data_IF_127103656891
#
_entry.id   IF_127103656891
#
_cell.length_a   1.000
_cell.length_b   1.000
_cell.length_c   1.000
_cell.angle_alpha   90.00
_cell.angle_beta   90.00
_cell.angle_gamma   90.00
#
_symmetry.space_group_name_H-M   'P 1'
#
loop_
_entity.id
_entity.type
_entity.pdbx_description
1 polymer ?
#
# COMPACT_ATOMS: atom_id res chain seq x y z
N UNK A 1 12.88 14.09 25.47
CA UNK A 1 11.80 13.60 24.64
C UNK A 1 10.77 14.09 24.94
N UNK A 2 9.67 14.78 24.43
CA UNK A 2 8.27 15.02 24.72
C UNK A 2 7.39 14.29 24.18
N UNK A 3 7.05 13.35 25.75
CA UNK A 3 5.92 12.52 25.64
C UNK A 3 5.35 12.54 24.93
N UNK A 4 4.28 11.94 23.47
CA UNK A 4 3.07 11.81 22.93
C UNK A 4 2.58 10.48 23.27
N UNK A 5 1.50 10.74 23.96
CA UNK A 5 0.34 9.80 24.61
C UNK A 5 0.35 9.24 23.94
N UNK A 6 -0.40 10.26 22.59
CA UNK A 6 -1.34 9.15 21.04
C UNK A 6 -0.44 8.01 20.35
N UNK A 7 0.85 8.16 20.79
CA UNK A 7 2.13 7.33 20.10
C UNK A 7 2.49 6.64 20.83
N UNK A 8 2.31 6.53 21.93
CA UNK A 8 2.62 5.22 23.12
C UNK A 8 1.37 4.10 23.00
N UNK A 9 -0.07 4.69 22.99
CA UNK A 9 -0.85 4.04 23.16
C UNK A 9 -1.36 3.29 21.29
N UNK A 10 -0.49 3.38 20.53
CA UNK A 10 -0.62 2.58 19.68
C UNK A 10 0.19 1.29 19.15
N UNK A 11 -0.02 -0.08 18.72
CA UNK A 11 1.38 -0.83 17.92
C UNK A 11 2.21 -0.01 17.17
N UNK A 12 3.80 -0.15 17.02
CA UNK A 12 4.59 0.24 16.47
C UNK A 12 4.24 -0.03 14.91
N UNK A 13 3.85 -1.18 14.73
CA UNK A 13 3.79 -1.14 12.37
C UNK A 13 2.62 -0.55 12.30
N UNK A 14 1.39 0.02 13.24
CA UNK A 14 0.31 0.66 13.32
C UNK A 14 0.44 2.58 12.95
N UNK A 15 1.35 2.62 13.90
CA UNK A 15 2.32 4.14 13.39
C UNK A 15 2.79 4.15 12.08
N UNK A 16 3.81 3.12 11.63
CA UNK A 16 4.27 3.03 10.36
C UNK A 16 3.38 3.25 9.10
N UNK A 17 2.24 2.29 9.66
CA UNK A 17 1.07 1.87 8.95
C UNK A 17 0.60 4.19 8.60
N UNK A 18 0.40 4.60 9.75
CA UNK A 18 -1.16 5.38 9.23
C UNK A 18 0.19 6.88 8.52
N UNK A 19 1.38 6.86 8.94
CA UNK A 19 1.86 7.25 8.30
C UNK A 19 1.59 7.31 6.68
N UNK A 20 2.31 6.17 6.42
CA UNK A 20 2.29 5.90 4.75
C UNK A 20 0.13 5.71 4.47
N UNK A 21 -0.93 5.74 5.08
CA UNK A 21 -2.08 6.39 5.29
C UNK A 21 -2.41 7.24 4.61
N UNK A 22 -1.66 8.42 5.74
CA UNK A 22 -1.91 9.88 5.52
C UNK A 22 -0.95 10.12 4.01
N UNK A 23 0.00 9.60 3.66
CA UNK A 23 0.37 9.53 2.17
C UNK A 23 -0.40 9.42 1.13
N UNK A 24 -1.17 8.58 1.58
CA UNK A 24 -1.98 7.37 0.12
C UNK A 24 -3.40 8.40 0.39
N UNK A 25 -3.57 8.72 1.42
CA UNK A 25 -5.22 10.10 1.14
C UNK A 25 -4.24 11.38 0.68
N UNK A 26 -4.01 12.00 0.79
CA UNK A 26 -3.41 12.68 0.09
C UNK A 26 -3.12 12.68 -1.46
N UNK A 27 -2.78 11.72 -1.93
CA UNK A 27 -2.27 11.50 -2.47
C UNK A 27 -3.34 11.02 -3.63
N UNK A 28 -4.80 10.53 -2.88
CA UNK A 28 -6.11 10.16 -3.38
C UNK A 28 -6.64 11.27 -3.94
N UNK A 29 -6.88 12.46 -2.73
CA UNK A 29 -7.22 13.81 -3.09
C UNK A 29 -6.97 14.32 -4.47
N UNK A 30 -5.49 14.42 -4.32
CA UNK A 30 -4.59 15.05 -5.03
C UNK A 30 -5.29 14.72 -7.12
N UNK A 31 -5.02 13.14 -6.97
CA UNK A 31 -5.50 12.53 -8.11
C UNK A 31 -6.54 12.52 -8.33
N UNK A 32 -7.80 13.13 -7.28
CA UNK A 32 -9.30 12.66 -7.48
C UNK A 32 -9.28 14.34 -8.44
N UNK A 33 -8.57 15.63 -8.04
CA UNK A 33 -8.68 16.15 -8.19
C UNK A 33 -8.10 16.02 -10.20
N UNK A 34 -6.93 15.30 -9.78
CA UNK A 34 -6.46 15.13 -11.38
C UNK A 34 -7.16 14.91 -12.22
N UNK A 35 -7.55 13.62 -11.90
CA UNK A 35 -8.87 12.88 -12.82
C UNK A 35 -10.07 13.12 -13.08
N UNK A 36 -10.28 14.14 -12.38
CA UNK A 36 -11.94 15.22 -12.48
C UNK A 36 -11.40 16.39 -13.73
N UNK A 37 -10.36 16.93 -14.03
CA UNK A 37 -9.67 17.80 -14.85
C UNK A 37 -9.45 16.94 -16.34
N UNK A 38 -9.05 16.00 -15.81
CA UNK A 38 -8.87 14.88 -17.17
C UNK A 38 -10.20 14.66 -17.78
N UNK A 39 -10.97 14.31 -17.43
CA UNK A 39 -12.44 14.03 -17.91
C UNK A 39 -13.06 15.22 -18.48
N UNK A 40 -13.00 16.62 -17.75
CA UNK A 40 -13.87 18.20 -18.42
C UNK A 40 -12.95 18.30 -20.05
N UNK A 41 -11.91 17.77 -19.99
CA UNK A 41 -11.12 18.07 -21.17
C UNK A 41 -11.73 17.00 -22.39
N UNK A 42 -12.12 15.58 -21.76
CA UNK A 42 -12.26 14.49 -22.93
C UNK A 42 -13.65 14.47 -23.52
N UNK A 43 -13.60 14.01 -24.71
CA UNK A 43 -14.71 14.00 -25.71
C UNK A 43 -15.47 13.02 -24.96
N UNK A 44 -15.04 12.17 -24.44
CA UNK A 44 -15.93 10.92 -23.79
C UNK A 44 -16.16 10.92 -22.22
N UNK A 45 -15.77 12.10 -21.56
CA UNK A 45 -15.79 12.15 -20.60
C UNK A 45 -14.81 11.08 -19.49
N UNK A 46 -13.69 10.78 -20.08
CA UNK A 46 -13.44 9.49 -19.65
C UNK A 46 -11.73 10.06 -18.92
N UNK A 47 -11.42 10.04 -18.05
CA UNK A 47 -9.85 9.75 -17.93
C UNK A 47 -8.82 9.20 -18.43
N UNK A 48 -7.68 9.29 -18.94
CA UNK A 48 -7.00 8.61 -19.22
C UNK A 48 -6.83 7.60 -18.36
N UNK A 49 -6.56 6.50 -19.04
CA UNK A 49 -6.53 4.96 -17.85
C UNK A 49 -5.46 5.05 -17.45
N UNK A 50 -4.26 5.98 -17.21
CA UNK A 50 -3.26 5.35 -15.91
C UNK A 50 -3.70 6.54 -15.03
N UNK A 51 -4.32 7.68 -15.36
CA UNK A 51 -4.64 8.82 -14.32
C UNK A 51 -5.80 8.05 -13.63
N UNK A 52 -6.82 7.09 -13.95
CA UNK A 52 -7.96 6.46 -13.12
C UNK A 52 -7.37 5.96 -12.26
N UNK A 53 -6.37 4.61 -13.24
CA UNK A 53 -5.88 3.96 -12.04
C UNK A 53 -4.72 4.54 -11.28
N UNK A 54 -3.72 5.61 -11.11
CA UNK A 54 -3.50 6.26 -10.30
C UNK A 54 -4.29 6.68 -8.96
N UNK A 55 -4.98 7.30 -9.33
CA UNK A 55 -6.43 7.53 -8.24
C UNK A 55 -7.18 6.55 -7.73
N UNK A 56 -7.52 5.52 -8.51
CA UNK A 56 -7.86 4.53 -7.73
C UNK A 56 -7.09 3.15 -7.06
N UNK A 57 -5.70 3.67 -7.52
CA UNK A 57 -4.70 2.46 -6.41
C UNK A 57 -4.61 3.81 -5.17
N UNK A 58 -4.01 5.24 -5.22
CA UNK A 58 -4.34 5.69 -4.28
C UNK A 58 -5.27 5.63 -3.14
N UNK A 59 -6.48 5.03 -3.90
CA UNK A 59 -7.82 5.41 -2.75
C UNK A 59 -7.82 3.83 -1.97
N UNK A 60 -7.39 2.64 -2.63
CA UNK A 60 -7.34 1.46 -1.93
C UNK A 60 -5.89 1.21 -1.03
N UNK A 61 -4.98 2.27 -1.29
CA UNK A 61 -3.06 1.94 -0.70
C UNK A 61 -3.94 2.63 0.86
N UNK A 62 -3.97 3.32 0.43
CA UNK A 62 -4.38 3.87 2.43
C UNK A 62 -5.49 3.26 3.21
N UNK A 63 -6.20 2.49 2.93
CA UNK A 63 -7.06 1.76 4.02
C UNK A 63 -6.08 0.11 3.30
N UNK A 64 -5.75 -0.35 2.78
CA UNK A 64 -4.85 -1.14 2.62
C UNK A 64 -3.48 -1.50 3.50
N UNK A 65 -2.92 -0.78 3.78
CA UNK A 65 -1.50 -0.44 4.27
C UNK A 65 -2.31 -0.34 5.66
N UNK A 66 -3.09 0.22 6.08
CA UNK A 66 -3.63 0.31 7.66
C UNK A 66 -3.86 -0.77 7.79
N UNK A 67 -4.54 -1.84 6.98
CA UNK A 67 -5.20 -2.98 7.74
C UNK A 67 -3.98 -3.78 8.18
N UNK A 68 -2.80 -3.44 6.60
CA UNK A 68 -1.53 -4.56 6.66
C UNK A 68 -0.98 -3.92 8.71
N UNK A 69 -0.99 -2.84 9.19
CA UNK A 69 -0.31 -2.11 10.29
C UNK A 69 -1.29 -3.08 11.18
N UNK A 70 -2.64 -3.18 11.29
CA UNK A 70 -3.64 -3.82 12.24
C UNK A 70 -3.36 -5.11 12.46
N UNK A 71 -3.22 -5.61 11.45
CA UNK A 71 -2.51 -7.29 11.39
C UNK A 71 -1.45 -7.30 11.78
N UNK A 72 -0.18 -6.40 11.55
CA UNK A 72 0.96 -6.75 12.19
C UNK A 72 0.82 -6.53 13.93
N UNK A 73 0.31 -5.87 14.27
CA UNK A 73 0.21 -5.52 15.43
C UNK A 73 -0.09 -6.86 16.26
N UNK A 74 -0.59 -7.94 15.63
CA UNK A 74 -0.54 -9.78 16.35
C UNK A 74 0.75 -10.00 15.40
N UNK A 75 1.90 -9.65 15.61
CA UNK A 75 2.81 -10.27 14.87
C UNK A 75 3.87 -11.27 15.75
N UNK A 76 3.68 -12.79 15.73
CA UNK A 76 4.15 -13.65 16.95
C UNK A 76 5.65 -13.45 16.85
N UNK A 77 6.36 -12.98 16.05
CA UNK A 77 7.59 -13.00 15.80
C UNK A 77 8.27 -11.43 16.19
N UNK A 78 8.05 -11.07 17.27
CA UNK A 78 8.60 -9.75 17.87
C UNK A 78 9.82 -9.74 18.04
N UNK A 79 9.83 -10.78 18.35
CA UNK A 79 11.31 -10.81 19.26
C UNK A 79 12.33 -11.00 18.55
N UNK A 80 12.04 -11.65 17.23
CA UNK A 80 13.08 -11.72 16.09
C UNK A 80 13.18 -10.66 14.98
N UNK A 81 12.24 -10.44 14.94
CA UNK A 81 11.97 -9.42 13.86
C UNK A 81 10.93 -8.39 13.67
N UNK A 82 10.85 -7.12 13.92
CA UNK A 82 10.17 -5.97 14.20
C UNK A 82 9.26 -5.86 12.92
N UNK A 83 7.73 -6.01 13.31
CA UNK A 83 7.32 -6.17 12.14
C UNK A 83 6.38 -4.81 11.61
N UNK A 84 6.85 -3.35 12.04
CA UNK A 84 7.13 -2.14 11.52
C UNK A 84 7.92 -2.36 10.11
N UNK A 85 9.14 -3.16 10.21
CA UNK A 85 9.98 -2.93 8.96
C UNK A 85 9.13 -3.86 8.02
N UNK A 86 8.30 -4.29 8.17
CA UNK A 86 7.55 -5.46 7.03
C UNK A 86 6.35 -4.19 6.06
N UNK A 87 5.77 -3.42 7.10
CA UNK A 87 4.92 -2.48 6.67
C UNK A 87 5.65 -1.14 6.19
N UNK A 88 7.25 -0.90 6.46
CA UNK A 88 7.76 0.22 5.48
C UNK A 88 8.29 -0.49 4.33
N UNK A 89 8.44 -1.59 4.05
CA UNK A 89 8.33 -2.25 2.65
C UNK A 89 7.52 -2.48 1.99
N UNK A 90 6.34 -2.49 2.75
CA UNK A 90 5.30 -2.26 1.65
C UNK A 90 4.60 -1.02 1.42
N UNK A 91 4.68 0.08 2.25
CA UNK A 91 4.73 1.35 2.35
C UNK A 91 5.60 2.15 1.21
N UNK A 92 6.72 2.37 1.11
CA UNK A 92 7.54 2.03 -0.11
C UNK A 92 7.48 1.70 -1.37
N UNK A 93 7.23 0.38 -1.35
CA UNK A 93 6.81 -0.36 -2.35
C UNK A 93 5.48 -0.04 -3.54
N UNK A 94 4.68 0.03 -2.49
CA UNK A 94 3.07 0.83 -3.05
C UNK A 94 3.24 2.41 -3.64
N UNK A 95 4.20 3.21 -2.71
CA UNK A 95 4.86 4.32 -3.32
C UNK A 95 5.58 4.70 -4.68
N UNK A 96 6.33 3.48 -4.70
CA UNK A 96 6.90 3.77 -5.72
C UNK A 96 5.84 3.23 -7.26
N UNK A 97 5.29 1.78 -6.96
CA UNK A 97 4.03 1.45 -7.52
C UNK A 97 3.21 3.01 -8.27
N UNK A 98 2.40 3.37 -7.19
CA UNK A 98 1.40 4.34 -7.54
C UNK A 98 2.35 5.45 -7.91
N UNK A 99 3.75 6.06 -7.81
CA UNK A 99 4.45 6.97 -8.96
C UNK A 99 4.55 6.27 -10.06
N UNK A 100 4.77 5.47 -10.53
CA UNK A 100 4.81 4.66 -12.23
C UNK A 100 3.80 4.91 -12.72
N UNK A 101 2.52 4.68 -12.03
CA UNK A 101 1.29 4.81 -12.39
C UNK A 101 1.03 6.34 -13.06
N UNK A 102 1.43 7.08 -12.03
CA UNK A 102 1.10 8.86 -12.15
C UNK A 102 2.32 9.36 -13.34
N UNK A 103 3.60 8.46 -13.57
CA UNK A 103 4.26 8.80 -14.67
C UNK A 103 3.83 8.52 -15.85
N UNK A 104 2.77 7.00 -15.94
CA UNK A 104 2.48 6.89 -16.73
C UNK A 104 1.01 7.82 -17.41
N UNK A 105 0.43 8.10 -16.76
CA UNK A 105 -0.45 8.80 -16.77
C UNK A 105 -0.51 10.07 -16.80
N UNK A 106 0.89 10.91 -16.31
CA UNK A 106 1.31 12.01 -17.27
C UNK A 106 2.35 11.97 -18.23
N UNK A 107 2.66 10.68 -19.43
CA UNK A 107 2.76 10.50 -20.16
C UNK A 107 2.48 9.86 -21.33
N UNK A 108 0.57 9.59 -21.24
CA UNK A 108 -0.23 9.33 -22.13
C UNK A 108 -0.31 8.40 -22.58
N UNK A 109 0.46 7.07 -21.76
CA UNK A 109 0.90 5.78 -21.77
C UNK A 109 -0.29 4.94 -22.44
N UNK A 110 -0.15 4.51 -23.28
CA UNK A 110 -1.52 3.58 -24.05
C UNK A 110 -1.28 1.89 -23.73
N UNK A 111 0.02 1.77 -23.48
CA UNK A 111 0.77 0.28 -23.46
C UNK A 111 1.18 -0.02 -21.92
N UNK A 112 0.80 -1.49 -21.59
CA UNK A 112 1.06 -1.89 -20.15
C UNK A 112 2.93 -2.37 -20.06
N UNK A 113 3.80 -2.10 -19.49
CA UNK A 113 4.80 -2.38 -19.20
C UNK A 113 5.24 -3.97 -19.25
N UNK A 114 4.21 -4.78 -19.40
CA UNK A 114 4.45 -6.21 -19.92
C UNK A 114 4.03 -6.73 -21.18
N UNK A 115 3.27 -5.94 -21.83
CA UNK A 115 3.35 -5.77 -23.37
C UNK A 115 4.39 -6.77 -24.36
N UNK A 116 5.72 -5.80 -23.64
CA UNK A 116 6.83 -6.06 -24.57
C UNK A 116 8.09 -6.07 -23.20
N UNK A 117 8.39 -6.48 -22.20
CA UNK A 117 8.69 -6.76 -21.02
C UNK A 117 10.13 -6.07 -21.21
N UNK A 118 10.84 -4.94 -20.98
CA UNK A 118 12.14 -4.65 -20.33
C UNK A 118 12.41 -4.90 -19.42
N UNK A 119 13.89 -5.29 -19.09
CA UNK A 119 14.75 -5.66 -17.99
C UNK A 119 13.81 -4.97 -16.58
N UNK A 120 13.96 -3.46 -16.77
CA UNK A 120 12.97 -2.98 -15.68
C UNK A 120 11.61 -3.76 -15.59
N UNK A 121 10.89 -3.70 -16.35
CA UNK A 121 9.35 -4.62 -16.10
C UNK A 121 10.07 -5.51 -14.98
N UNK A 122 10.35 -6.71 -15.65
CA UNK A 122 10.71 -7.90 -15.15
C UNK A 122 11.21 -7.56 -13.40
N UNK A 123 12.84 -6.57 -13.30
CA UNK A 123 13.11 -6.06 -12.32
C UNK A 123 11.85 -5.48 -11.36
N UNK A 124 10.70 -4.88 -12.11
CA UNK A 124 9.73 -4.15 -11.48
C UNK A 124 8.54 -5.07 -11.11
N UNK A 125 8.32 -6.56 -11.19
CA UNK A 125 7.74 -7.28 -11.20
C UNK A 125 8.52 -8.36 -9.29
N UNK A 126 9.87 -8.75 -9.70
CA UNK A 126 10.72 -9.28 -8.42
C UNK A 126 10.75 -8.26 -7.21
N UNK A 127 10.84 -6.69 -7.76
CA UNK A 127 10.63 -5.86 -6.65
C UNK A 127 9.43 -6.22 -5.80
N UNK A 128 7.90 -5.99 -6.87
CA UNK A 128 6.64 -5.74 -6.39
C UNK A 128 6.70 -7.29 -5.61
N UNK A 129 6.73 -8.21 -5.69
CA UNK A 129 7.16 -9.88 -5.08
C UNK A 129 7.37 -9.73 -3.96
N UNK A 130 8.82 -9.25 -3.57
CA UNK A 130 9.66 -9.04 -2.50
C UNK A 130 8.53 -8.11 -1.27
N UNK A 131 8.61 -6.65 -2.38
CA UNK A 131 8.51 -5.73 -1.29
C UNK A 131 6.89 -5.39 -1.26
N UNK A 132 5.77 -6.28 -1.56
CA UNK A 132 4.49 -5.90 -0.92
C UNK A 132 3.62 -7.54 -1.26
N UNK A 133 3.92 -8.57 -1.76
CA UNK A 133 3.31 -9.65 -1.63
C UNK A 133 3.73 -10.37 -0.44
N UNK A 134 5.39 -10.97 -0.44
CA UNK A 134 5.92 -11.52 0.55
C UNK A 134 5.60 -10.90 1.75
N UNK A 135 5.94 -9.49 2.51
CA UNK A 135 5.85 -8.87 3.60
C UNK A 135 4.30 -9.19 4.01
N UNK A 136 3.05 -8.42 3.21
CA UNK A 136 1.78 -8.66 3.41
C UNK A 136 1.18 -10.10 3.75
N UNK A 137 1.86 -11.11 3.17
CA UNK A 137 1.61 -12.85 3.27
C UNK A 137 1.67 -13.45 4.70
N UNK A 138 3.34 -12.76 4.78
CA UNK A 138 4.43 -13.18 6.17
C UNK A 138 3.26 -12.40 7.12
N UNK A 139 2.89 -11.11 7.37
CA UNK A 139 1.98 -10.64 8.19
C UNK A 139 0.24 -11.32 8.11
N UNK A 140 -0.06 -11.70 7.20
CA UNK A 140 -1.73 -11.90 6.99
C UNK A 140 -1.28 -13.60 8.07
N UNK A 141 -0.42 -14.46 7.76
CA UNK A 141 -0.24 -15.55 8.12
C UNK A 141 0.29 -15.04 9.68
N UNK A 142 1.41 -14.50 10.02
CA UNK A 142 1.64 -14.23 11.59
C UNK A 142 0.56 -14.01 12.29
N UNK A 143 -0.48 -12.76 11.96
CA UNK A 143 -1.62 -12.30 12.21
C UNK A 143 -2.80 -13.59 12.50
N UNK A 144 -2.58 -14.26 11.56
CA UNK A 144 -3.40 -15.82 11.69
C UNK A 144 -2.85 -16.44 12.94
N UNK A 145 -1.73 -16.97 13.45
CA UNK A 145 -1.56 -17.30 14.10
C UNK A 145 -2.10 -17.12 15.61
N UNK A 146 -1.56 -15.57 15.58
CA UNK A 146 -1.78 -15.12 17.36
C UNK A 146 -3.33 -14.82 17.55
N UNK A 147 -4.13 -14.08 16.28
CA UNK A 147 -5.55 -14.27 16.44
C UNK A 147 -6.52 -15.51 16.48
N UNK A 148 -6.00 -16.56 15.59
CA UNK A 148 -6.58 -17.80 16.10
C UNK A 148 -6.50 -18.31 17.92
N UNK A 149 -5.32 -18.31 18.50
CA UNK A 149 -5.55 -18.36 19.80
C UNK A 149 -6.63 -17.53 20.55
N UNK A 150 -7.29 -16.37 20.03
CA UNK A 150 -7.73 -15.31 21.21
C UNK A 150 -9.49 -15.54 20.56
N UNK A 151 -9.74 -16.92 19.68
CA UNK A 151 -11.04 -16.72 18.86
C UNK A 151 -12.06 -17.44 20.01
N UNK A 152 -12.98 -17.06 20.46
CA UNK A 152 -13.79 -17.18 21.49
C UNK A 152 -14.10 -19.01 21.48
N UNK A 153 -14.13 -19.95 22.08
CA UNK A 153 -14.49 -21.18 22.26
C UNK A 153 -13.98 -22.12 21.42
N UNK A 154 -12.75 -22.12 21.44
CA UNK A 154 -11.93 -22.80 20.65
C UNK A 154 -12.14 -24.33 21.56
N UNK A 155 -12.45 -25.09 20.40
CA UNK A 155 -11.85 -27.37 21.17
C UNK A 155 -11.28 -27.43 20.19
N UNK A 156 -9.72 -27.27 20.65
CA UNK A 156 -8.21 -27.79 19.79
C UNK A 156 -8.69 -27.51 18.23
#
# INVERSE_FOLDING_TARGET
MTFNPLLEALPEPLHVALFFSVFYFTAALLTGVWKWRAMLGAEDGQAHAYIDIAHHAALHYGPFIVLAGALAAFWPFADFFPAWVLIEVMGWTMVLSLSRYISLGVRGAITNQLKKPTASAKFGLVFFFFGSVLPGLTIALGAIITLWDGLPGKPF
#
